data_IF_474454414930
#
_entry.id   IF_474454414930
#
_cell.length_a   1.000
_cell.length_b   1.000
_cell.length_c   1.000
_cell.angle_alpha   90.00
_cell.angle_beta   90.00
_cell.angle_gamma   90.00
#
_symmetry.space_group_name_H-M   'P 1'
#
loop_
_entity.id
_entity.type
_entity.pdbx_description
1 polymer ?
#
# COMPACT_ATOMS: atom_id res chain seq x y z
N UNK A 1 29.41 -1.34 -1.19
CA UNK A 1 28.77 -2.21 -1.46
C UNK A 1 28.43 -2.72 -3.19
N UNK A 2 28.58 -3.97 -2.92
CA UNK A 2 27.95 -4.96 -4.36
C UNK A 2 25.89 -4.76 -4.33
N UNK A 3 25.33 -4.17 -5.39
CA UNK A 3 23.98 -3.84 -5.27
C UNK A 3 23.48 -4.63 -6.50
N UNK A 4 22.60 -5.66 -6.33
CA UNK A 4 21.98 -6.28 -7.53
C UNK A 4 20.42 -6.28 -7.45
N UNK A 5 19.97 -5.25 -8.67
CA UNK A 5 18.74 -4.61 -8.73
C UNK A 5 17.84 -5.62 -9.90
N UNK A 6 17.36 -6.51 -9.33
CA UNK A 6 16.60 -7.33 -10.12
C UNK A 6 14.98 -6.38 -10.73
N UNK A 7 14.97 -6.32 -12.13
CA UNK A 7 14.16 -5.60 -13.09
C UNK A 7 14.06 -3.90 -13.21
N UNK A 8 15.25 -3.99 -14.58
CA UNK A 8 15.61 -2.84 -14.86
C UNK A 8 14.25 -1.68 -15.53
N UNK A 9 13.20 -1.73 -14.19
CA UNK A 9 12.43 -0.84 -14.77
C UNK A 9 12.42 0.49 -14.20
N UNK A 10 11.16 1.19 -14.15
CA UNK A 10 11.19 2.52 -14.08
C UNK A 10 11.58 2.58 -12.43
N UNK A 11 11.26 1.41 -11.31
CA UNK A 11 11.27 1.39 -10.28
C UNK A 11 12.93 1.44 -9.88
N UNK A 12 13.61 0.30 -10.73
CA UNK A 12 15.09 0.02 -10.68
C UNK A 12 15.84 0.98 -10.77
N UNK A 13 15.12 1.62 -12.15
CA UNK A 13 16.40 2.76 -12.54
C UNK A 13 16.62 3.86 -11.87
N UNK A 14 14.86 3.97 -11.06
CA UNK A 14 15.40 5.24 -10.29
C UNK A 14 16.01 5.46 -9.45
N UNK A 15 16.07 3.90 -8.36
CA UNK A 15 17.11 3.61 -7.22
C UNK A 15 18.72 3.68 -8.18
N UNK A 16 18.78 3.01 -8.50
CA UNK A 16 19.76 2.62 -9.73
C UNK A 16 20.44 3.97 -9.38
N UNK A 17 20.76 4.97 -9.58
CA UNK A 17 21.49 6.22 -10.34
C UNK A 17 21.56 6.73 -9.08
N UNK A 18 20.80 7.13 -7.68
CA UNK A 18 21.06 8.14 -6.69
C UNK A 18 22.27 6.30 -5.80
N UNK A 19 21.92 5.48 -5.84
CA UNK A 19 22.48 4.42 -5.25
C UNK A 19 24.36 4.47 -6.04
N UNK A 20 24.38 4.23 -7.25
CA UNK A 20 25.51 4.42 -7.56
C UNK A 20 26.21 5.68 -7.51
N UNK A 21 25.28 6.82 -7.64
CA UNK A 21 26.16 8.18 -7.21
C UNK A 21 26.90 8.64 -5.80
N UNK A 22 26.04 7.39 -4.75
CA UNK A 22 26.58 7.22 -3.36
C UNK A 22 27.67 6.14 -3.39
N UNK A 23 28.41 5.80 -4.30
CA UNK A 23 30.16 4.90 -4.40
C UNK A 23 29.28 3.59 -4.78
N UNK A 24 28.19 3.03 -4.73
CA UNK A 24 27.89 1.56 -4.44
C UNK A 24 28.16 0.68 -5.94
N UNK A 25 28.53 -0.51 -6.12
CA UNK A 25 28.80 -1.14 -7.56
C UNK A 25 27.21 -1.67 -7.97
N UNK A 26 26.39 -1.45 -8.83
CA UNK A 26 25.28 -1.31 -9.14
C UNK A 26 25.45 -2.69 -10.27
N UNK A 27 24.72 -3.66 -10.50
CA UNK A 27 24.33 -4.89 -10.92
C UNK A 27 22.66 -4.99 -11.55
N UNK A 28 23.24 -4.49 -12.53
CA UNK A 28 21.06 -4.36 -13.38
C UNK A 28 20.89 -5.82 -14.19
N UNK A 29 19.83 -6.46 -13.68
CA UNK A 29 19.97 -7.32 -13.96
C UNK A 29 18.21 -7.84 -14.14
N UNK A 30 18.09 -7.98 -15.42
CA UNK A 30 16.95 -7.70 -16.18
C UNK A 30 17.14 -8.88 -17.22
N UNK A 31 15.67 -9.75 -17.41
CA UNK A 31 15.80 -11.12 -18.23
C UNK A 31 15.74 -10.19 -19.90
N UNK A 32 14.85 -9.29 -20.10
CA UNK A 32 14.63 -8.47 -21.10
C UNK A 32 14.64 -7.00 -20.82
N UNK A 33 16.15 -6.49 -20.87
CA UNK A 33 15.79 -5.31 -20.69
C UNK A 33 15.90 -4.33 -22.04
N UNK A 34 15.03 -3.17 -21.42
CA UNK A 34 14.59 -2.14 -22.26
C UNK A 34 15.55 -1.19 -22.94
N UNK A 35 15.46 -0.48 -24.13
CA UNK A 35 16.41 0.25 -24.67
C UNK A 35 16.48 1.36 -23.69
N UNK A 36 15.71 1.67 -22.77
CA UNK A 36 16.09 2.81 -21.53
C UNK A 36 17.15 2.14 -20.46
N UNK A 37 16.80 0.91 -20.24
CA UNK A 37 17.76 0.09 -19.14
C UNK A 37 19.56 -0.32 -19.89
N UNK A 38 19.30 -0.56 -21.10
CA UNK A 38 20.55 -0.65 -21.81
C UNK A 38 21.60 0.71 -21.66
N UNK A 39 20.93 1.81 -22.40
CA UNK A 39 20.59 3.15 -22.45
C UNK A 39 21.54 4.06 -20.99
N UNK A 40 20.67 3.65 -19.62
CA UNK A 40 21.39 3.54 -18.68
C UNK A 40 22.61 3.21 -18.74
N UNK A 41 22.33 2.17 -18.36
CA UNK A 41 23.45 0.85 -18.00
C UNK A 41 24.93 1.14 -18.56
N UNK A 42 25.14 1.90 -20.06
CA UNK A 42 26.44 2.69 -20.63
C UNK A 42 26.47 3.72 -20.30
N UNK A 43 25.44 4.72 -19.93
CA UNK A 43 25.60 5.90 -19.49
C UNK A 43 26.10 5.76 -18.15
N UNK A 44 25.90 5.11 -17.29
CA UNK A 44 26.35 5.12 -16.06
C UNK A 44 27.56 4.31 -15.07
N UNK A 45 28.12 3.72 -16.76
CA UNK A 45 28.98 2.53 -16.61
C UNK A 45 28.51 1.30 -15.85
N UNK A 46 27.62 0.93 -15.54
CA UNK A 46 26.92 -0.01 -14.83
C UNK A 46 26.70 -1.41 -15.68
N UNK A 47 27.08 -2.25 -14.79
CA UNK A 47 26.84 -3.75 -15.30
C UNK A 47 25.53 -4.00 -15.41
N UNK A 48 25.08 -5.15 -16.99
CA UNK A 48 23.85 -5.15 -17.21
C UNK A 48 23.50 -6.75 -17.56
N UNK A 49 23.01 -7.39 -16.24
CA UNK A 49 22.71 -8.69 -17.16
C UNK A 49 21.73 -9.28 -17.21
N UNK A 50 21.55 -10.83 -18.30
CA UNK A 50 19.73 -11.06 -18.18
C UNK A 50 19.60 -12.44 -17.50
N UNK A 51 20.89 -13.08 -16.49
CA UNK A 51 20.49 -13.89 -15.92
C UNK A 51 20.93 -13.38 -14.06
N UNK A 52 20.19 -14.02 -13.34
CA UNK A 52 20.96 -13.60 -11.97
C UNK A 52 21.86 -14.39 -11.46
N UNK A 53 22.34 -15.47 -12.13
CA UNK A 53 23.68 -16.06 -11.82
C UNK A 53 24.50 -15.90 -12.39
N UNK A 54 24.97 -14.78 -13.11
CA UNK A 54 26.02 -13.52 -13.61
C UNK A 54 26.21 -12.63 -12.50
N UNK A 55 26.03 -12.65 -11.23
CA UNK A 55 26.41 -11.64 -10.32
C UNK A 55 25.85 -11.52 -8.90
N UNK A 56 24.81 -12.02 -9.20
CA UNK A 56 24.01 -12.09 -7.41
C UNK A 56 24.91 -12.50 -6.25
N UNK A 57 25.69 -13.43 -5.94
CA UNK A 57 26.03 -14.43 -5.28
C UNK A 57 27.14 -13.69 -4.81
N UNK A 58 27.45 -12.22 -5.66
CA UNK A 58 28.51 -11.78 -4.60
C UNK A 58 28.07 -10.17 -4.06
N UNK A 59 26.55 -9.86 -4.36
CA UNK A 59 26.03 -9.18 -3.82
C UNK A 59 26.44 -8.74 -2.36
N UNK A 60 26.20 -7.77 -2.12
CA UNK A 60 25.64 -7.36 -0.60
C UNK A 60 24.08 -7.34 -0.23
N UNK A 61 23.37 -6.66 -1.16
CA UNK A 61 21.84 -6.40 -1.29
C UNK A 61 21.56 -6.87 -2.53
N UNK A 62 20.51 -7.34 -2.09
CA UNK A 62 19.48 -7.70 -3.49
C UNK A 62 18.56 -7.02 -3.61
N UNK A 63 17.74 -6.00 -4.75
CA UNK A 63 16.57 -5.10 -4.50
C UNK A 63 15.90 -6.00 -5.52
N UNK A 64 14.46 -6.43 -5.17
CA UNK A 64 13.89 -7.12 -6.25
C UNK A 64 12.61 -5.60 -6.79
N UNK A 65 12.71 -5.10 -8.51
CA UNK A 65 11.78 -4.28 -8.52
C UNK A 65 10.98 -5.00 -9.78
N UNK A 66 10.42 -6.06 -9.67
CA UNK A 66 9.71 -6.61 -10.50
C UNK A 66 8.13 -6.87 -9.90
N UNK A 67 6.87 -7.11 -11.48
CA UNK A 67 5.75 -6.91 -10.84
C UNK A 67 5.22 -7.99 -10.27
N UNK A 68 4.67 -7.67 -9.76
CA UNK A 68 3.88 -8.50 -8.28
C UNK A 68 3.70 -10.39 -8.42
N UNK A 69 3.20 -10.25 -9.88
CA UNK A 69 2.94 -11.43 -10.19
C UNK A 69 3.93 -12.64 -10.19
N UNK A 70 4.98 -11.82 -10.17
CA UNK A 70 6.22 -12.43 -10.39
C UNK A 70 7.20 -13.05 -9.70
N UNK A 71 6.71 -11.87 -8.54
CA UNK A 71 7.70 -11.58 -7.23
C UNK A 71 7.87 -13.04 -6.35
N UNK A 72 7.24 -13.81 -6.09
CA UNK A 72 7.56 -15.07 -5.47
C UNK A 72 8.46 -15.91 -5.91
N UNK A 73 8.51 -16.19 -7.46
CA UNK A 73 9.28 -16.93 -8.58
C UNK A 73 10.78 -16.42 -8.54
N UNK A 74 10.61 -15.14 -8.87
CA UNK A 74 12.37 -14.29 -8.59
C UNK A 74 12.79 -14.22 -7.18
N UNK A 75 12.31 -14.04 -6.23
CA UNK A 75 12.79 -14.05 -4.83
C UNK A 75 13.68 -15.43 -4.54
N UNK A 76 12.41 -16.55 -4.93
CA UNK A 76 12.93 -17.64 -4.85
C UNK A 76 14.05 -18.33 -5.13
N UNK A 77 14.49 -17.79 -6.75
CA UNK A 77 15.74 -17.98 -7.44
C UNK A 77 16.82 -16.78 -6.95
N UNK A 78 16.53 -15.74 -6.61
CA UNK A 78 17.58 -14.79 -6.08
C UNK A 78 18.27 -15.31 -4.92
N UNK A 79 17.35 -15.99 -3.83
CA UNK A 79 18.04 -16.28 -2.28
C UNK A 79 18.19 -17.51 -2.05
N UNK A 80 18.00 -18.48 -3.58
CA UNK A 80 18.78 -19.18 -4.00
C UNK A 80 20.41 -19.34 -4.15
N UNK A 81 20.40 -18.53 -4.79
CA UNK A 81 21.75 -17.65 -4.93
C UNK A 81 22.76 -16.97 -4.38
N UNK A 82 21.82 -16.68 -3.46
CA UNK A 82 22.17 -15.22 -2.20
C UNK A 82 23.40 -16.06 -1.12
N UNK A 83 24.49 -15.22 -1.00
CA UNK A 83 25.22 -15.76 0.11
C UNK A 83 24.11 -15.44 1.69
N UNK A 84 24.42 -16.21 2.42
CA UNK A 84 24.47 -15.76 4.25
C UNK A 84 24.56 -14.48 4.69
N UNK A 85 23.51 -13.97 5.33
CA UNK A 85 24.12 -12.68 5.67
C UNK A 85 23.55 -10.88 5.10
N UNK A 86 23.88 -11.53 3.27
CA UNK A 86 23.47 -10.94 2.45
C UNK A 86 21.96 -10.28 2.34
N UNK A 87 21.54 -8.93 2.37
CA UNK A 87 19.96 -8.88 2.49
C UNK A 87 19.27 -8.46 1.11
N UNK A 88 17.94 -8.97 1.43
CA UNK A 88 17.14 -9.02 -0.03
C UNK A 88 15.66 -8.59 0.72
N UNK A 89 15.86 -7.22 -0.77
CA UNK A 89 14.67 -6.21 -0.27
C UNK A 89 13.45 -6.00 -1.57
N UNK A 90 12.09 -6.60 -1.19
CA UNK A 90 11.20 -6.46 -1.85
C UNK A 90 10.60 -5.26 -2.28
N UNK A 91 10.31 -4.37 -3.21
CA UNK A 91 9.35 -3.44 -3.92
C UNK A 91 8.63 -3.98 -4.05
N UNK A 92 8.20 -5.02 -5.18
CA UNK A 92 7.02 -6.08 -5.83
C UNK A 92 5.73 -4.90 -5.62
N UNK A 93 5.27 -5.02 -4.05
CA UNK A 93 4.13 -4.48 -3.76
C UNK A 93 2.68 -6.00 -4.16
N UNK A 94 3.78 -7.29 -3.70
CA UNK A 94 3.15 -9.00 -4.33
C UNK A 94 1.75 -8.62 -3.27
N UNK A 95 1.61 -10.09 -3.30
CA UNK A 95 0.38 -10.49 -2.09
C UNK A 95 1.29 -10.35 -0.82
N UNK A 96 0.49 -10.13 0.37
CA UNK A 96 1.37 -10.18 1.52
C UNK A 96 1.30 -11.45 1.50
N UNK A 97 0.81 -12.55 1.83
CA UNK A 97 1.10 -13.99 1.82
C UNK A 97 2.21 -14.38 1.13
N UNK A 98 2.56 -14.28 -0.04
CA UNK A 98 3.68 -14.03 -1.29
C UNK A 98 4.81 -13.73 -0.54
N UNK A 99 4.83 -12.26 -0.16
CA UNK A 99 6.07 -11.64 0.48
C UNK A 99 6.51 -12.40 1.87
N UNK A 100 5.26 -13.38 2.40
CA UNK A 100 5.72 -14.13 4.01
C UNK A 100 6.30 -15.20 3.52
N UNK A 101 6.11 -16.08 2.60
CA UNK A 101 6.11 -16.95 1.78
C UNK A 101 7.73 -17.17 1.38
N UNK A 102 8.38 -15.39 0.76
CA UNK A 102 9.81 -15.32 0.66
C UNK A 102 10.25 -14.93 1.60
N UNK A 103 10.26 -14.63 2.72
CA UNK A 103 11.00 -14.11 4.09
C UNK A 103 10.93 -15.19 4.44
N UNK A 104 9.81 -16.21 4.80
CA UNK A 104 10.34 -17.66 5.76
C UNK A 104 11.31 -18.38 4.51
N UNK A 105 11.71 -18.53 3.21
CA UNK A 105 12.68 -19.27 2.58
C UNK A 105 13.92 -18.66 2.93
N UNK A 106 14.21 -17.28 3.07
CA UNK A 106 15.03 -16.26 3.36
C UNK A 106 15.68 -16.23 4.60
N UNK A 107 14.81 -16.75 5.68
CA UNK A 107 15.23 -16.98 6.91
C UNK A 107 15.33 -18.28 6.87
N UNK A 108 15.15 -19.27 6.57
CA UNK A 108 15.79 -20.51 6.82
C UNK A 108 17.26 -21.18 5.91
N UNK A 109 17.81 -19.59 5.53
CA UNK A 109 19.24 -19.49 4.63
C UNK A 109 19.82 -18.11 4.81
N UNK A 110 19.08 -17.77 6.25
CA UNK A 110 19.90 -16.55 7.23
C UNK A 110 20.21 -15.51 6.35
N UNK A 111 19.22 -15.18 5.64
CA UNK A 111 18.85 -14.01 4.62
C UNK A 111 17.87 -13.18 4.90
N UNK A 112 18.53 -11.84 6.10
CA UNK A 112 18.01 -10.83 5.99
C UNK A 112 16.57 -10.04 5.19
N UNK A 113 15.18 -10.10 5.11
CA UNK A 113 14.00 -10.07 4.52
C UNK A 113 13.22 -8.68 4.47
N UNK A 114 13.23 -8.05 3.77
CA UNK A 114 12.89 -6.70 3.76
C UNK A 114 11.55 -6.23 2.81
N UNK A 115 10.22 -5.90 3.17
CA UNK A 115 9.70 -5.45 2.24
C UNK A 115 9.06 -4.05 2.11
N UNK A 116 9.37 -3.30 0.89
CA UNK A 116 9.33 -2.19 0.74
C UNK A 116 7.97 -1.64 0.01
N UNK A 117 6.98 -0.69 0.29
CA UNK A 117 5.93 -0.65 0.12
C UNK A 117 5.89 0.56 -0.43
N UNK A 118 5.70 0.85 -1.78
CA UNK A 118 5.78 2.39 -2.78
C UNK A 118 4.32 3.34 -2.63
N UNK A 119 4.29 4.47 -1.55
CA UNK A 119 3.19 5.20 -1.67
C UNK A 119 2.92 6.18 -2.35
N UNK A 120 2.96 6.13 -3.88
CA UNK A 120 2.81 7.16 -4.44
C UNK A 120 2.96 7.01 -5.87
N UNK A 121 2.92 7.82 -6.76
CA UNK A 121 3.73 7.99 -8.15
C UNK A 121 5.21 8.32 -8.26
N UNK A 122 5.85 6.68 -8.88
CA UNK A 122 7.42 7.02 -9.00
C UNK A 122 7.66 7.80 -9.65
N UNK A 123 6.59 7.83 -11.11
CA UNK A 123 6.93 8.89 -12.33
C UNK A 123 7.26 10.43 -11.80
N UNK A 124 6.45 10.75 -10.92
CA UNK A 124 6.33 11.92 -10.33
C UNK A 124 7.62 12.28 -9.29
N UNK A 125 7.67 11.66 -8.02
CA UNK A 125 8.43 12.05 -6.94
C UNK A 125 9.87 11.94 -7.06
N UNK A 126 9.92 10.36 -8.39
CA UNK A 126 11.19 9.66 -8.29
C UNK A 126 11.37 9.05 -6.99
N UNK A 127 12.85 9.03 -6.65
CA UNK A 127 13.83 8.62 -5.81
C UNK A 127 12.72 8.86 -4.09
N UNK A 128 11.80 10.14 -4.11
CA UNK A 128 11.45 11.06 -3.18
C UNK A 128 10.43 10.92 -2.65
N UNK A 129 9.38 9.92 -3.27
CA UNK A 129 8.44 9.07 -3.22
C UNK A 129 8.52 7.85 -1.91
N UNK A 130 7.26 8.65 -1.21
CA UNK A 130 7.16 7.78 0.28
C UNK A 130 7.39 6.20 0.21
N UNK A 131 8.00 6.16 0.79
CA UNK A 131 7.79 4.11 1.29
C UNK A 131 7.58 3.77 2.89
N UNK A 132 7.37 2.62 2.55
CA UNK A 132 7.38 1.63 4.36
C UNK A 132 7.93 0.87 3.97
N UNK A 133 8.01 0.31 5.12
CA UNK A 133 9.15 -0.76 5.51
C UNK A 133 9.09 -1.18 6.46
N UNK A 134 8.93 -3.24 6.36
CA UNK A 134 9.00 -3.86 7.28
C UNK A 134 9.19 -5.32 7.08
N UNK A 135 10.21 -5.91 8.13
CA UNK A 135 11.32 -7.37 7.87
C UNK A 135 12.31 -7.13 8.58
N UNK A 136 12.94 -8.24 8.60
CA UNK A 136 14.37 -8.35 9.38
C UNK A 136 15.17 -7.62 8.46
N UNK A 137 16.34 -6.74 9.31
CA UNK A 137 17.18 -5.98 7.92
C UNK A 137 17.43 -4.93 7.73
N UNK A 138 16.15 -4.52 8.64
CA UNK A 138 14.71 -3.37 8.42
C UNK A 138 16.13 -1.50 8.41
N UNK A 139 17.02 -1.30 9.30
CA UNK A 139 17.86 -1.10 9.63
C UNK A 139 19.23 -0.09 8.66
N UNK A 140 19.11 -1.73 7.74
CA UNK A 140 20.29 -2.02 6.73
C UNK A 140 19.31 -0.85 5.53
N UNK A 141 18.14 -1.21 5.21
CA UNK A 141 17.27 -0.64 4.13
C UNK A 141 17.37 0.72 4.78
N UNK A 142 17.01 1.26 5.65
CA UNK A 142 16.73 2.80 6.08
C UNK A 142 18.09 3.48 5.71
N UNK A 143 19.16 2.93 6.25
CA UNK A 143 20.35 3.92 5.36
C UNK A 143 20.68 3.75 4.08
N UNK A 144 20.31 2.28 3.65
CA UNK A 144 20.10 2.64 1.92
C UNK A 144 19.55 3.25 1.03
N UNK A 145 18.35 3.61 1.95
CA UNK A 145 17.73 4.18 1.05
C UNK A 145 17.79 5.98 1.79
N UNK A 146 18.12 5.92 2.62
CA UNK A 146 18.43 7.27 2.96
C UNK A 146 20.07 8.01 2.05
N UNK A 147 20.68 7.17 1.94
CA UNK A 147 21.72 7.71 0.71
C UNK A 147 20.93 7.86 -0.52
N UNK A 148 20.28 6.96 -0.71
CA UNK A 148 19.09 7.80 -2.02
C UNK A 148 18.11 8.72 -1.96
N UNK A 149 18.18 9.42 -1.02
CA UNK A 149 17.23 10.56 -0.91
C UNK A 149 15.49 10.50 -0.13
N UNK A 150 15.55 8.90 -0.25
CA UNK A 150 13.95 8.42 -0.39
C UNK A 150 13.41 8.22 1.19
N UNK A 151 12.60 9.05 1.48
CA UNK A 151 11.71 8.84 2.53
C UNK A 151 11.36 7.36 2.89
N UNK A 152 11.73 6.88 3.77
CA UNK A 152 11.47 5.53 4.34
C UNK A 152 11.17 5.22 5.67
N UNK A 153 9.72 4.93 5.48
CA UNK A 153 9.32 5.13 7.06
C UNK A 153 9.41 3.59 7.46
N UNK A 154 10.07 2.82 9.03
CA UNK A 154 9.55 1.81 9.63
C UNK A 154 8.34 1.41 10.00
N UNK A 155 7.62 0.46 9.16
CA UNK A 155 6.74 -0.40 10.27
C UNK A 155 7.06 -0.55 11.49
N UNK A 156 6.53 -0.07 13.00
CA UNK A 156 7.24 -0.45 13.73
C UNK A 156 6.88 -1.81 14.61
N UNK A 157 7.59 -2.78 14.73
CA UNK A 157 6.93 -3.83 14.87
C UNK A 157 6.61 -5.10 14.04
N UNK A 158 6.76 -4.43 12.69
CA UNK A 158 5.95 -5.03 11.22
C UNK A 158 7.35 -6.66 11.24
N UNK A 159 6.34 -7.20 10.31
CA UNK A 159 6.93 -8.42 9.93
C UNK A 159 6.99 -8.00 8.02
N UNK A 160 7.60 -9.08 7.61
CA UNK A 160 7.64 -8.83 5.87
C UNK A 160 6.09 -9.73 5.76
N UNK A 161 5.92 -8.06 4.41
CA UNK A 161 4.00 -8.65 4.22
C UNK A 161 3.57 -7.18 4.53
N UNK A 162 4.11 -6.63 6.07
CA UNK A 162 3.16 -5.82 6.98
C UNK A 162 2.79 -4.64 5.84
N UNK A 163 4.87 -3.98 5.48
CA UNK A 163 3.92 -2.74 3.99
C UNK A 163 3.29 -3.31 3.24
N UNK A 164 3.31 -4.11 2.68
CA UNK A 164 2.34 -4.41 1.44
C UNK A 164 1.18 -4.38 1.81
N UNK A 165 0.46 -5.21 2.77
CA UNK A 165 -0.65 -5.40 3.46
C UNK A 165 -1.05 -3.70 3.93
N UNK A 166 -0.30 -2.98 4.23
CA UNK A 166 -0.89 -1.74 5.05
C UNK A 166 -0.82 -0.87 3.47
N UNK A 167 -0.27 -0.78 2.54
CA UNK A 167 -0.17 -0.15 1.29
C UNK A 167 -1.20 -0.67 0.30
N UNK A 168 -1.93 -1.99 0.53
CA UNK A 168 -3.04 -2.32 -0.12
C UNK A 168 -4.21 -1.59 0.71
N UNK A 169 -4.38 -1.73 2.11
CA UNK A 169 -5.66 -1.00 2.85
C UNK A 169 -5.25 0.45 2.36
N UNK A 170 -4.62 1.05 2.57
CA UNK A 170 -4.14 2.69 2.46
C UNK A 170 -5.20 2.62 0.54
N UNK A 171 -5.03 2.00 0.13
CA UNK A 171 -5.60 1.74 -1.33
C UNK A 171 -7.18 2.04 -1.33
N UNK A 172 -7.36 0.91 -0.82
CA UNK A 172 -8.66 0.91 -0.53
C UNK A 172 -9.24 1.93 0.22
N UNK A 173 -8.91 2.34 1.01
CA UNK A 173 -9.62 3.74 1.55
C UNK A 173 -9.47 4.78 0.59
N UNK A 174 -8.20 5.46 -0.20
CA UNK A 174 -8.07 6.19 -0.93
C UNK A 174 -8.78 5.99 -2.10
N UNK A 175 -8.96 4.81 -2.82
CA UNK A 175 -9.58 4.82 -4.09
C UNK A 175 -11.23 5.07 -3.86
N UNK A 176 -11.95 4.18 -2.78
CA UNK A 176 -13.22 4.49 -2.23
C UNK A 176 -13.52 5.95 -1.88
N UNK A 177 -12.51 6.63 -1.26
CA UNK A 177 -12.75 7.96 -0.91
C UNK A 177 -12.91 8.80 -1.95
N UNK A 178 -11.77 8.59 -3.42
CA UNK A 178 -11.75 8.97 -4.55
C UNK A 178 -13.24 9.06 -5.70
N UNK A 179 -13.60 8.13 -5.33
CA UNK A 179 -14.39 7.64 -6.39
C UNK A 179 -15.92 7.75 -5.44
N UNK A 180 -15.95 8.18 -4.23
CA UNK A 180 -17.24 8.77 -2.94
C UNK A 180 -16.88 10.16 -3.57
N UNK A 181 -15.76 10.86 -3.47
CA UNK A 181 -15.74 12.69 -3.52
C UNK A 181 -15.95 12.80 -5.13
N UNK A 182 -16.02 12.09 -6.10
CA UNK A 182 -16.69 12.40 -7.60
C UNK A 182 -17.89 12.24 -7.41
N UNK A 183 -18.31 11.09 -7.36
CA UNK A 183 -20.28 11.10 -7.11
C UNK A 183 -20.83 12.37 -6.28
N UNK A 184 -19.90 12.81 -5.06
CA UNK A 184 -20.34 13.84 -4.60
C UNK A 184 -20.88 14.84 -4.91
N UNK A 185 -19.09 15.71 -5.44
CA UNK A 185 -18.74 16.94 -6.18
C UNK A 185 -19.43 17.08 -7.22
N UNK A 186 -19.71 15.70 -8.32
CA UNK A 186 -21.04 16.22 -9.10
C UNK A 186 -21.79 16.46 -9.00
N UNK A 187 -22.85 15.94 -8.05
CA UNK A 187 -24.11 16.30 -7.74
C UNK A 187 -24.29 17.69 -6.79
N UNK A 188 -23.09 18.45 -6.04
CA UNK A 188 -22.99 19.25 -5.80
C UNK A 188 -22.80 20.50 -7.13
N UNK A 189 -21.95 20.28 -7.91
CA UNK A 189 -21.92 20.94 -8.85
C UNK A 189 -23.00 20.93 -10.09
N UNK A 190 -23.99 20.14 -10.63
CA UNK A 190 -24.88 20.01 -10.59
C UNK A 190 -25.92 20.75 -10.51
N UNK A 191 -26.04 20.94 -8.80
CA UNK A 191 -27.04 22.16 -8.32
C UNK A 191 -26.31 23.26 -8.06
N UNK A 192 -25.35 23.67 -7.91
CA UNK A 192 -24.41 25.11 -7.69
C UNK A 192 -24.08 25.10 -6.38
N UNK A 193 -23.87 23.94 -5.63
CA UNK A 193 -23.32 24.18 -3.85
C UNK A 193 -22.18 24.00 -3.81
N UNK A 194 -21.12 23.39 -4.95
CA UNK A 194 -19.81 23.41 -4.75
C UNK A 194 -18.72 23.76 -3.66
N UNK A 195 -19.19 25.03 -3.64
CA UNK A 195 -18.10 25.87 -2.10
C UNK A 195 -18.75 25.91 -1.19
N UNK A 196 -20.41 25.57 -0.86
CA UNK A 196 -21.06 25.67 -0.19
C UNK A 196 -21.18 23.99 0.58
N UNK A 197 -20.71 23.01 -0.22
CA UNK A 197 -20.58 21.81 0.43
C UNK A 197 -19.29 21.94 0.93
N UNK A 198 -17.62 22.35 0.66
CA UNK A 198 -16.73 22.88 0.88
C UNK A 198 -16.80 23.26 2.72
N UNK A 199 -17.51 24.56 2.52
CA UNK A 199 -17.57 25.05 3.75
C UNK A 199 -19.04 24.38 4.75
N UNK A 200 -19.28 23.62 4.42
CA UNK A 200 -20.14 22.52 5.03
C UNK A 200 -19.50 20.89 5.47
N UNK A 201 -18.13 20.77 4.89
CA UNK A 201 -17.34 19.91 5.07
C UNK A 201 -16.01 20.20 6.09
N UNK A 202 -16.27 21.61 6.62
CA UNK A 202 -15.24 21.81 6.63
C UNK A 202 -14.98 21.54 8.66
N UNK A 203 -15.80 21.06 9.06
CA UNK A 203 -15.90 20.76 10.81
C UNK A 203 -15.32 19.32 10.73
N UNK A 204 -14.73 18.38 9.75
CA UNK A 204 -14.01 17.22 9.42
C UNK A 204 -12.49 17.87 9.42
N UNK A 205 -12.02 18.89 9.41
CA UNK A 205 -10.33 19.56 9.67
C UNK A 205 -10.38 19.63 11.16
N UNK A 206 -11.25 19.84 11.66
CA UNK A 206 -11.28 20.39 13.09
C UNK A 206 -10.74 19.37 13.87
N UNK A 207 -10.80 18.28 13.59
CA UNK A 207 -10.31 16.62 13.92
C UNK A 207 -9.05 15.93 13.44
N UNK A 208 -8.57 15.36 13.88
CA UNK A 208 -7.22 14.43 13.64
C UNK A 208 -7.80 13.69 12.53
N UNK A 209 -7.53 13.44 11.28
CA UNK A 209 -7.58 11.84 10.40
C UNK A 209 -8.02 10.82 11.35
N UNK A 210 -7.21 10.54 12.10
CA UNK A 210 -7.19 9.45 13.06
C UNK A 210 -8.50 9.51 13.75
N UNK A 211 -8.99 10.46 14.83
CA UNK A 211 -10.28 10.43 15.14
C UNK A 211 -11.38 10.36 14.80
N UNK A 212 -11.39 11.14 13.65
CA UNK A 212 -12.47 11.22 12.78
C UNK A 212 -12.91 9.84 12.49
N UNK A 213 -12.21 9.31 11.65
CA UNK A 213 -12.25 7.47 11.00
C UNK A 213 -12.57 7.02 12.35
N UNK A 214 -11.93 7.02 13.49
CA UNK A 214 -12.24 6.14 14.96
C UNK A 214 -13.85 6.71 15.00
N UNK A 215 -14.42 7.85 15.29
CA UNK A 215 -15.68 8.43 15.44
C UNK A 215 -16.47 7.48 14.19
N UNK A 216 -15.90 7.81 13.26
CA UNK A 216 -17.43 6.66 12.33
C UNK A 216 -17.27 5.65 12.44
N UNK A 217 -16.69 4.76 12.98
CA UNK A 217 -16.27 3.58 13.43
C UNK A 217 -17.38 3.45 14.43
N UNK A 218 -16.97 3.58 15.66
CA UNK A 218 -18.04 3.90 16.97
C UNK A 218 -19.14 4.27 16.60
N UNK A 219 -19.34 5.16 16.25
CA UNK A 219 -21.24 5.78 15.92
C UNK A 219 -21.74 5.11 14.78
N UNK A 220 -21.32 4.65 13.73
CA UNK A 220 -21.71 3.24 12.73
C UNK A 220 -22.21 2.31 13.74
N UNK A 221 -21.89 1.66 14.79
CA UNK A 221 -22.60 0.11 15.17
C UNK A 221 -23.71 0.85 16.07
N UNK A 222 -23.87 2.32 16.60
CA UNK A 222 -24.78 2.74 17.03
C UNK A 222 -26.03 3.54 16.42
N UNK A 223 -25.72 4.14 15.04
CA UNK A 223 -26.38 5.04 14.70
C UNK A 223 -27.31 4.69 12.82
N UNK A 224 -26.13 3.19 12.73
CA UNK A 224 -26.51 2.62 11.14
C UNK A 224 -27.75 2.51 10.81
N UNK A 225 -29.09 2.31 11.73
CA UNK A 225 -30.17 2.27 11.72
C UNK A 225 -30.75 3.69 10.94
N UNK A 226 -30.37 4.74 11.42
CA UNK A 226 -30.99 6.19 11.11
C UNK A 226 -30.23 6.73 9.94
N UNK A 227 -29.08 6.37 10.25
CA UNK A 227 -28.30 7.14 8.61
C UNK A 227 -28.73 6.39 7.60
N UNK A 228 -29.29 4.57 7.32
CA UNK A 228 -29.69 4.02 6.53
C UNK A 228 -30.31 4.94 5.38
N UNK A 229 -31.72 5.76 6.06
CA UNK A 229 -32.88 6.61 5.71
C UNK A 229 -31.84 7.75 5.23
N UNK A 230 -30.75 8.09 5.51
CA UNK A 230 -30.58 9.43 5.06
C UNK A 230 -29.85 8.60 3.63
N UNK A 231 -28.82 7.47 3.88
CA UNK A 231 -27.99 6.96 2.61
C UNK A 231 -29.18 6.45 1.66
N UNK A 232 -30.44 6.12 1.79
CA UNK A 232 -31.65 6.16 0.61
C UNK A 232 -32.38 7.06 0.34
N UNK A 233 -32.30 8.24 0.94
CA UNK A 233 -32.55 9.43 0.60
C UNK A 233 -31.80 9.94 -0.43
N UNK A 234 -30.36 10.10 -0.53
CA UNK A 234 -29.27 10.71 -0.62
C UNK A 234 -29.78 9.75 -2.67
N UNK A 235 -29.48 8.64 -2.55
CA UNK A 235 -29.79 7.91 -3.20
C UNK A 235 -30.49 8.28 -4.41
N UNK A 236 -31.85 8.31 -3.78
CA UNK A 236 -33.37 8.73 -4.40
C UNK A 236 -32.80 10.26 -5.05
N UNK A 237 -32.51 10.95 -4.44
CA UNK A 237 -32.44 12.54 -4.82
C UNK A 237 -31.34 12.67 -6.23
N UNK A 238 -30.46 11.73 -5.85
CA UNK A 238 -29.20 11.66 -7.12
C UNK A 238 -30.03 10.84 -8.06
N UNK A 239 -31.14 9.87 -8.15
CA UNK A 239 -31.15 8.92 -8.99
C UNK A 239 -32.03 9.87 -9.99
N UNK A 240 -33.39 11.07 -9.31
CA UNK A 240 -33.88 11.62 -9.66
C UNK A 240 -33.54 12.72 -10.12
N UNK A 241 -32.11 13.61 -10.04
CA UNK A 241 -31.57 14.38 -10.40
C UNK A 241 -30.46 13.49 -11.50
N UNK A 242 -30.97 12.52 -12.14
CA UNK A 242 -30.15 12.01 -13.31
C UNK A 242 -28.92 12.20 -13.49
N UNK A 243 -28.24 12.03 -11.85
CA UNK A 243 -26.67 11.56 -11.68
C UNK A 243 -26.19 10.42 -11.70
N UNK A 244 -25.18 9.45 -12.05
CA UNK A 244 -24.46 8.19 -11.87
C UNK A 244 -24.24 8.44 -10.52
N UNK A 245 -24.98 7.10 -9.92
CA UNK A 245 -24.84 6.40 -8.68
C UNK A 245 -24.40 5.14 -8.59
N UNK A 246 -22.70 5.06 -8.30
CA UNK A 246 -21.95 3.87 -8.50
C UNK A 246 -21.84 3.54 -7.06
N UNK A 247 -21.79 4.57 -6.39
CA UNK A 247 -21.00 4.29 -4.86
C UNK A 247 -22.05 4.09 -3.76
N UNK A 248 -23.30 4.96 -3.77
CA UNK A 248 -24.01 4.96 -2.76
C UNK A 248 -24.80 4.13 -2.82
N UNK A 249 -25.17 2.97 -3.31
CA UNK A 249 -25.57 1.51 -3.66
C UNK A 249 -24.47 0.61 -2.50
N UNK A 250 -23.28 0.49 -2.43
CA UNK A 250 -22.54 -0.11 -1.77
C UNK A 250 -22.76 0.61 -0.36
N UNK A 251 -22.56 1.86 0.01
CA UNK A 251 -22.53 2.21 0.95
C UNK A 251 -24.11 2.27 1.58
N UNK A 252 -25.31 1.98 1.11
CA UNK A 252 -26.66 1.87 1.61
C UNK A 252 -26.60 0.23 1.96
N UNK A 253 -26.30 -0.49 1.69
CA UNK A 253 -26.22 -2.33 1.63
C UNK A 253 -25.51 -2.17 2.99
N UNK A 254 -23.88 -1.06 3.42
CA UNK A 254 -22.77 -1.72 4.72
C UNK A 254 -24.30 -0.96 5.63
N UNK A 255 -24.80 -0.07 5.41
CA UNK A 255 -25.46 0.52 6.38
C UNK A 255 -26.84 -0.61 6.71
N UNK A 256 -27.19 -1.12 5.90
CA UNK A 256 -28.24 -1.91 5.34
C UNK A 256 -27.81 -3.52 6.27
N UNK A 257 -27.12 -3.87 6.28
CA UNK A 257 -26.47 -4.98 6.68
C UNK A 257 -26.31 -5.10 8.27
N UNK A 258 -25.74 -3.66 8.42
CA UNK A 258 -25.64 -3.04 9.85
C UNK A 258 -26.88 -3.39 10.87
N UNK A 259 -27.67 -2.85 10.10
CA UNK A 259 -28.68 -2.21 11.05
C UNK A 259 -30.09 -3.60 10.83
N UNK A 260 -29.73 -4.22 10.02
CA UNK A 260 -30.31 -5.87 10.41
C UNK A 260 -29.39 -6.46 11.58
N UNK A 261 -28.32 -6.14 11.47
CA UNK A 261 -27.92 -7.50 12.73
C UNK A 261 -27.75 -6.38 14.10
N UNK A 262 -28.23 -5.27 14.07
CA UNK A 262 -28.33 -4.48 15.34
C UNK A 262 -29.72 -4.91 15.75
N UNK A 263 -30.58 -5.39 14.82
CA UNK A 263 -31.95 -5.63 15.02
C UNK A 263 -31.93 -6.86 15.88
N UNK A 264 -30.89 -7.73 15.64
CA UNK A 264 -30.78 -8.98 16.61
C UNK A 264 -29.64 -8.82 17.16
N UNK A 265 -29.22 -8.19 17.21
CA UNK A 265 -28.08 -8.20 18.49
C UNK A 265 -27.64 -7.19 18.61
N UNK A 266 -28.51 -6.11 19.43
CA UNK A 266 -28.03 -5.00 19.75
C UNK A 266 -26.94 -4.45 20.56
N UNK A 267 -25.82 -3.57 19.97
CA UNK A 267 -25.34 -3.39 21.08
C UNK A 267 -25.59 -2.74 22.29
N UNK A 268 -25.00 -3.31 23.46
CA UNK A 268 -24.80 -3.06 24.93
C UNK A 268 -24.43 -1.67 25.54
N UNK A 269 -24.07 -0.93 24.58
CA UNK A 269 -23.54 0.86 25.42
C UNK A 269 -24.10 1.76 23.92
N UNK A 270 -24.17 2.64 24.37
CA UNK A 270 -24.65 4.13 23.54
C UNK A 270 -23.29 4.61 23.02
N UNK A 271 -21.90 4.28 23.88
CA UNK A 271 -20.99 4.82 23.49
C UNK A 271 -19.48 4.00 23.24
N UNK A 272 -19.57 2.79 22.20
CA UNK A 272 -18.56 2.04 22.35
C UNK A 272 -17.66 2.18 21.85
N UNK A 273 -16.39 1.46 23.04
CA UNK A 273 -14.71 1.84 22.24
C UNK A 273 -14.94 1.49 20.96
N UNK A 274 -13.58 2.09 20.45
CA UNK A 274 -13.47 1.72 18.96
C UNK A 274 -13.13 -0.50 18.96
N UNK A 275 -12.28 -0.69 20.36
CA UNK A 275 -12.57 -2.05 20.28
C UNK A 275 -13.89 -2.64 20.69
N UNK A 276 -14.68 -2.34 21.06
CA UNK A 276 -15.85 -3.05 20.74
C UNK A 276 -16.99 -2.76 19.59
N UNK A 277 -16.27 -1.49 19.41
CA UNK A 277 -17.04 -1.24 17.74
C UNK A 277 -16.67 -3.04 16.68
N UNK A 278 -15.38 -2.66 16.80
CA UNK A 278 -14.70 -3.96 15.62
C UNK A 278 -15.00 -5.18 16.51
N UNK A 279 -15.29 -5.44 17.40
CA UNK A 279 -15.44 -6.79 18.19
C UNK A 279 -16.72 -7.29 17.36
N UNK A 280 -17.64 -6.34 18.07
CA UNK A 280 -19.26 -6.13 17.47
C UNK A 280 -19.26 -6.61 15.98
N UNK A 281 -18.14 -5.78 15.14
CA UNK A 281 -19.11 -5.29 13.27
C UNK A 281 -17.89 -7.33 13.21
N UNK A 282 -16.70 -7.63 13.84
CA UNK A 282 -16.36 -8.59 13.55
C UNK A 282 -17.46 -10.26 13.25
N UNK A 283 -17.93 -9.83 14.85
CA UNK A 283 -18.99 -10.87 15.13
C UNK A 283 -20.21 -10.61 13.89
N UNK A 284 -20.53 -9.58 13.98
CA UNK A 284 -21.84 -9.26 12.88
C UNK A 284 -21.43 -10.00 11.77
N UNK A 285 -20.75 -9.68 10.92
CA UNK A 285 -20.33 -10.35 9.26
C UNK A 285 -19.65 -11.90 9.85
N UNK A 286 -19.61 -12.50 10.61
CA UNK A 286 -19.02 -13.64 10.67
C UNK A 286 -17.70 -14.32 10.51
N UNK A 287 -16.58 -13.18 10.72
CA UNK A 287 -15.70 -13.07 10.14
C UNK A 287 -14.80 -13.16 11.78
N UNK A 288 -13.81 -13.99 12.00
CA UNK A 288 -12.95 -14.25 13.06
C UNK A 288 -11.87 -13.10 12.83
N UNK A 289 -11.81 -12.41 14.18
CA UNK A 289 -10.93 -11.43 14.40
C UNK A 289 -9.23 -11.69 14.98
#
# INVERSE_FOLDING_TARGET
MKLAIIGAGEVGLTYAHPWAAAGHEILLCDLKPSPRAQAFAKEHDVALVTSMEDGVADCDVVVSCVFGTVSLPVAEQALALMRTGALFIDMTTADPEQIRRAAAIAAERSIPYVDVAILGAIALTHAKTNLLAAGIGLERAVVLFAEAGAPLKPVEGGAAGDAAALKILRSVFTKGLEALTIECFMAAEKQGVTEKLHDALSDIDQASLRDFLGALIRTHVVHAPRRLKEVEEAERQLRAAELPVAVLPGVREVFARTSAQLAREPIDTASPSLGQAFDWLFKANGVVR
#
